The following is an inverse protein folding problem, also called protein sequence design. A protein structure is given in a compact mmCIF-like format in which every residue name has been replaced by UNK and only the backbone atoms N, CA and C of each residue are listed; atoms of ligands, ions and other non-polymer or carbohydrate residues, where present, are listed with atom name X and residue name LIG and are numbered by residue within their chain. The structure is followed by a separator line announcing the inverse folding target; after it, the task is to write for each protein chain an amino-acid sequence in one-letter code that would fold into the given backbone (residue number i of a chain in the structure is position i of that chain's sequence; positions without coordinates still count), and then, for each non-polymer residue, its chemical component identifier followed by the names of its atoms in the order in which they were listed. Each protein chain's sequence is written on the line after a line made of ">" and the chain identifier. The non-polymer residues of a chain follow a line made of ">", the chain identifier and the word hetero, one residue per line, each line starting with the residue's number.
data_IF_861095202296
#
_entry.id   IF_861095202296
#
_cell.length_a   1.000
_cell.length_b   1.000
_cell.length_c   1.000
_cell.angle_alpha   90.00
_cell.angle_beta   90.00
_cell.angle_gamma   90.00
#
_symmetry.space_group_name_H-M   'P 1'
#
loop_
_entity.id
_entity.type
_entity.pdbx_description
1 polymer ?
#
# COMPACT_ATOMS: atom_id res chain seq x y z
N UNK A 1 -49.25 -18.72 22.19
CA UNK A 1 -48.89 -19.12 20.67
C UNK A 1 -47.39 -19.14 19.88
N UNK A 2 -46.96 -20.11 19.66
CA UNK A 2 -45.68 -20.62 19.23
C UNK A 2 -45.03 -19.50 18.09
N UNK A 3 -43.85 -19.30 18.22
CA UNK A 3 -42.98 -18.95 16.66
C UNK A 3 -41.50 -18.71 17.38
N UNK A 4 -40.74 -19.76 16.86
CA UNK A 4 -39.11 -19.77 16.94
C UNK A 4 -38.77 -19.48 15.51
N UNK A 5 -37.15 -18.92 15.71
CA UNK A 5 -36.16 -18.87 13.87
C UNK A 5 -36.41 -17.61 13.54
N UNK A 6 -34.78 -16.93 13.36
CA UNK A 6 -33.70 -17.69 12.72
C UNK A 6 -32.81 -16.89 12.80
N UNK A 7 -31.78 -17.58 13.52
CA UNK A 7 -30.33 -16.95 13.39
C UNK A 7 -29.80 -16.94 11.52
N UNK A 8 -29.47 -15.99 11.61
CA UNK A 8 -28.99 -15.70 10.18
C UNK A 8 -27.01 -16.44 10.09
N UNK A 9 -27.57 -17.92 9.84
CA UNK A 9 -26.34 -18.59 9.28
C UNK A 9 -25.88 -18.17 8.00
N UNK A 10 -24.46 -17.66 8.05
CA UNK A 10 -23.52 -17.46 7.01
C UNK A 10 -23.46 -18.98 6.31
N UNK A 11 -23.73 -19.03 4.98
CA UNK A 11 -24.01 -20.63 4.59
C UNK A 11 -22.07 -20.87 4.25
N UNK A 12 -22.10 -22.00 4.75
CA UNK A 12 -20.94 -23.48 5.13
C UNK A 12 -20.22 -23.30 3.90
N UNK A 13 -20.75 -22.73 2.77
CA UNK A 13 -19.76 -23.17 1.55
C UNK A 13 -18.57 -22.08 1.75
N UNK A 14 -19.05 -20.28 2.22
CA UNK A 14 -18.02 -19.34 2.11
C UNK A 14 -16.90 -19.75 2.88
N UNK A 15 -17.00 -20.44 3.65
CA UNK A 15 -15.95 -21.36 5.10
C UNK A 15 -15.04 -22.16 4.42
N UNK A 16 -15.46 -22.90 3.70
CA UNK A 16 -14.87 -24.10 2.85
C UNK A 16 -13.94 -23.63 1.82
N UNK A 17 -14.23 -22.74 1.10
CA UNK A 17 -13.84 -21.79 -0.03
C UNK A 17 -12.60 -21.02 0.76
N UNK A 18 -12.97 -20.42 1.61
CA UNK A 18 -12.10 -19.50 2.75
C UNK A 18 -10.62 -20.06 2.92
N UNK A 19 -11.25 -21.65 3.25
CA UNK A 19 -10.33 -22.69 3.90
C UNK A 19 -9.48 -23.46 3.10
N UNK A 20 -9.95 -23.34 1.63
CA UNK A 20 -9.25 -24.13 1.05
C UNK A 20 -8.23 -23.06 -0.04
N UNK A 21 -8.95 -21.51 -0.05
CA UNK A 21 -7.71 -20.05 -0.06
C UNK A 21 -6.51 -20.45 0.73
N UNK A 22 -6.79 -20.73 1.93
CA UNK A 22 -5.60 -20.34 3.16
C UNK A 22 -4.89 -21.45 3.04
N UNK A 23 -5.06 -22.60 2.58
CA UNK A 23 -4.82 -23.76 2.44
C UNK A 23 -3.26 -23.52 0.87
N UNK A 24 -4.36 -23.11 0.08
CA UNK A 24 -3.48 -22.73 -0.94
C UNK A 24 -2.79 -21.87 -0.86
N UNK A 25 -2.66 -20.70 -0.17
CA UNK A 25 -1.57 -19.92 0.41
C UNK A 25 -0.22 -20.14 0.98
N UNK A 26 -0.18 -21.42 1.66
CA UNK A 26 0.70 -22.12 2.66
C UNK A 26 1.56 -23.11 1.77
N UNK A 27 1.34 -23.44 0.52
CA UNK A 27 2.18 -24.10 -0.26
C UNK A 27 3.38 -23.32 -1.34
N UNK A 28 3.80 -21.99 -0.68
CA UNK A 28 5.00 -21.05 -1.45
C UNK A 28 5.98 -21.38 -0.30
N UNK A 29 7.20 -21.78 -0.99
CA UNK A 29 8.32 -21.46 -0.42
C UNK A 29 8.89 -20.49 -0.12
N UNK A 30 8.22 -20.49 1.49
CA UNK A 30 8.76 -19.78 2.37
C UNK A 30 10.05 -18.93 2.52
N UNK A 31 10.79 -18.34 1.22
CA UNK A 31 12.23 -17.42 1.42
C UNK A 31 11.59 -16.29 2.34
N UNK A 32 12.66 -15.92 3.81
CA UNK A 32 12.38 -14.49 3.85
C UNK A 32 12.86 -13.63 2.96
N UNK A 33 12.08 -12.95 2.72
CA UNK A 33 12.18 -11.93 1.74
C UNK A 33 13.96 -10.58 2.15
N UNK A 34 14.58 -10.92 1.45
CA UNK A 34 15.86 -9.71 1.33
C UNK A 34 15.26 -8.89 1.01
N UNK A 35 15.84 -7.86 1.21
CA UNK A 35 15.74 -6.35 1.14
C UNK A 35 16.52 -5.75 -0.33
N UNK A 36 16.00 -5.15 -0.85
CA UNK A 36 16.79 -4.65 -2.61
C UNK A 36 17.97 -3.84 -2.14
N UNK A 37 18.12 -3.30 -1.00
CA UNK A 37 19.21 -1.32 -0.82
C UNK A 37 19.93 -2.68 0.09
N UNK A 38 21.30 -1.87 -0.08
CA UNK A 38 22.24 -2.54 0.01
C UNK A 38 22.70 -1.85 1.86
N UNK A 39 23.28 -2.93 2.21
CA UNK A 39 23.88 -2.68 3.24
C UNK A 39 24.38 -1.28 4.39
N UNK A 40 24.97 -0.88 3.36
CA UNK A 40 25.66 0.34 3.43
C UNK A 40 24.69 1.26 3.68
N UNK A 41 23.66 1.14 2.73
CA UNK A 41 22.55 2.50 2.48
C UNK A 41 22.09 2.65 3.47
N UNK A 42 21.48 1.34 4.45
CA UNK A 42 20.82 0.90 5.23
C UNK A 42 21.58 1.52 6.85
N UNK A 43 22.79 1.20 6.91
CA UNK A 43 23.38 1.68 8.16
C UNK A 43 23.50 3.37 7.59
N UNK A 44 23.41 3.83 6.44
CA UNK A 44 23.68 5.19 6.56
C UNK A 44 22.13 6.04 7.14
N UNK A 45 21.17 5.24 7.01
CA UNK A 45 19.98 5.88 7.20
C UNK A 45 19.63 6.18 8.40
N UNK A 46 20.50 4.69 9.36
CA UNK A 46 20.15 5.10 10.60
C UNK A 46 20.74 6.12 11.61
N UNK A 47 22.00 6.55 10.83
CA UNK A 47 22.62 7.96 11.50
C UNK A 47 22.09 9.40 10.54
N UNK A 48 20.92 9.09 9.86
CA UNK A 48 20.23 10.68 9.60
C UNK A 48 19.59 10.99 10.76
N UNK A 49 19.38 12.06 11.28
CA UNK A 49 18.55 12.65 12.16
C UNK A 49 17.18 12.64 12.13
N UNK A 50 16.60 12.03 12.72
CA UNK A 50 14.66 11.87 12.31
C UNK A 50 14.30 12.82 10.96
N UNK A 51 14.12 14.51 11.62
CA UNK A 51 13.54 15.76 10.97
C UNK A 51 14.51 15.67 9.40
N UNK A 52 15.29 15.14 9.47
CA UNK A 52 16.57 15.35 8.10
C UNK A 52 16.12 13.71 7.23
N UNK A 53 15.10 12.97 7.88
CA UNK A 53 15.43 11.52 7.25
C UNK A 53 14.82 11.23 5.90
N UNK A 54 13.35 12.14 6.05
CA UNK A 54 12.91 12.57 4.84
C UNK A 54 13.58 12.90 3.54
N UNK A 55 14.01 14.32 4.08
CA UNK A 55 14.54 15.30 3.02
C UNK A 55 15.81 14.48 2.34
N UNK A 56 16.60 13.81 3.44
CA UNK A 56 17.94 13.37 2.57
C UNK A 56 18.08 12.05 2.49
N UNK A 57 17.23 11.40 2.67
CA UNK A 57 16.84 9.29 2.40
C UNK A 57 15.69 9.37 1.41
N UNK A 58 14.74 10.34 0.76
CA UNK A 58 13.85 10.24 0.21
C UNK A 58 14.12 10.87 -1.26
N UNK A 59 14.94 12.09 -1.16
CA UNK A 59 15.26 13.04 -1.64
C UNK A 59 14.25 14.22 -1.80
N UNK A 60 13.43 14.74 -0.55
CA UNK A 60 12.33 15.27 -0.56
C UNK A 60 11.59 15.74 -1.29
N UNK A 61 12.09 17.05 -1.90
CA UNK A 61 10.65 17.60 -3.16
C UNK A 61 10.94 16.64 -4.83
N UNK A 62 11.86 16.04 -4.32
CA UNK A 62 12.30 15.49 -5.76
C UNK A 62 11.99 13.38 -5.93
N UNK A 63 11.45 13.60 -4.36
CA UNK A 63 11.64 12.03 -4.23
C UNK A 63 11.03 11.27 -5.28
N UNK A 64 11.14 9.88 -5.74
CA UNK A 64 11.25 9.27 -6.80
C UNK A 64 9.52 8.71 -6.60
N UNK A 65 9.16 8.32 -5.54
CA UNK A 65 7.99 7.74 -5.18
C UNK A 65 6.98 9.03 -5.37
N UNK A 66 6.83 9.56 -5.59
CA UNK A 66 6.51 11.39 -5.49
C UNK A 66 5.87 11.15 -6.98
N UNK A 67 6.71 10.43 -7.91
CA UNK A 67 6.74 10.58 -9.49
C UNK A 67 6.33 9.70 -10.04
N UNK A 68 5.31 9.51 -10.85
CA UNK A 68 4.45 8.26 -11.83
C UNK A 68 5.68 7.94 -12.66
N UNK A 69 6.40 9.10 -13.45
CA UNK A 69 7.23 9.10 -14.52
C UNK A 69 8.31 8.53 -14.55
N UNK A 70 8.31 8.14 -13.12
CA UNK A 70 10.20 7.19 -12.64
C UNK A 70 9.86 5.86 -12.74
N UNK A 71 8.60 4.83 -13.04
CA UNK A 71 8.36 3.82 -12.87
C UNK A 71 7.53 3.36 -14.04
N UNK A 72 7.34 1.58 -14.21
CA UNK A 72 7.28 1.48 -15.67
C UNK A 72 5.52 1.66 -15.57
N UNK A 73 4.75 0.74 -16.32
CA UNK A 73 3.29 0.41 -16.30
C UNK A 73 3.47 -0.72 -15.47
N UNK A 74 4.46 -1.61 -15.24
CA UNK A 74 4.29 -2.93 -14.95
C UNK A 74 4.76 -2.45 -13.41
N UNK A 75 5.17 -1.42 -12.94
CA UNK A 75 5.09 -0.65 -11.27
C UNK A 75 4.42 0.33 -10.87
N UNK A 76 3.36 0.16 -11.75
CA UNK A 76 2.22 1.03 -11.39
C UNK A 76 0.75 -0.07 -11.35
N UNK A 77 0.83 -0.80 -10.43
CA UNK A 77 -0.34 -1.62 -10.49
C UNK A 77 -1.61 -0.99 -10.57
N UNK A 78 -1.84 0.29 -9.88
CA UNK A 78 -2.72 1.59 -9.97
C UNK A 78 -2.00 2.28 -10.64
N UNK A 79 -2.30 2.98 -11.78
CA UNK A 79 -1.97 4.11 -12.61
C UNK A 79 -1.74 5.32 -11.93
N UNK A 80 -0.31 6.06 -12.07
CA UNK A 80 0.00 7.44 -10.93
C UNK A 80 0.84 6.80 -9.85
N UNK A 81 0.70 5.54 -9.57
CA UNK A 81 1.56 5.51 -8.04
C UNK A 81 2.68 4.11 -8.44
N UNK A 82 3.09 4.64 -7.72
CA UNK A 82 4.32 3.19 -7.41
C UNK A 82 3.89 2.20 -7.32
N UNK A 83 3.30 1.03 -7.49
CA UNK A 83 2.77 -0.08 -6.38
C UNK A 83 2.66 -1.32 -7.28
N UNK A 84 2.61 -2.26 -6.56
CA UNK A 84 2.58 -3.80 -7.01
C UNK A 84 1.89 -4.59 -6.45
N UNK A 85 0.79 -5.73 -6.53
CA UNK A 85 0.10 -6.66 -6.10
C UNK A 85 1.54 -7.56 -5.47
N UNK A 86 1.65 -7.69 -4.20
CA UNK A 86 2.12 -8.76 -3.39
C UNK A 86 1.75 -10.33 -3.27
N UNK A 87 0.68 -10.07 -2.73
CA UNK A 87 -0.58 -11.38 -3.35
C UNK A 87 -2.02 -11.03 -4.14
N UNK A 88 -2.77 -12.07 -4.66
CA UNK A 88 -3.79 -11.58 -4.56
C UNK A 88 -5.16 -10.68 -4.51
N UNK A 89 -4.54 -10.37 -2.88
CA UNK A 89 -5.41 -9.57 -1.75
C UNK A 89 -4.95 -8.16 -1.62
N UNK A 90 -3.20 -8.33 -1.40
CA UNK A 90 -2.57 -6.97 -1.04
C UNK A 90 -1.92 -6.59 -1.84
N UNK A 91 -1.94 -5.39 -1.96
CA UNK A 91 -1.49 -4.48 -2.76
C UNK A 91 -0.74 -3.51 -2.52
N UNK A 92 0.79 -3.21 -2.49
CA UNK A 92 1.45 -2.26 -2.09
C UNK A 92 1.22 -1.28 -2.92
N UNK A 93 1.56 0.43 -2.03
CA UNK A 93 1.30 1.60 -3.24
C UNK A 93 2.29 2.41 -2.29
N UNK A 94 2.78 3.38 -3.24
CA UNK A 94 3.19 4.77 -2.45
C UNK A 94 1.81 5.08 -2.08
N UNK A 95 2.36 6.19 -1.43
CA UNK A 95 1.24 7.48 -0.75
C UNK A 95 0.34 7.90 -1.91
N UNK A 96 -1.17 8.24 -2.40
CA UNK A 96 -1.60 9.11 -3.20
C UNK A 96 -1.12 10.74 -2.76
N UNK A 97 -1.21 11.82 -3.66
CA UNK A 97 -1.45 12.90 -3.58
C UNK A 97 -2.31 13.45 -4.56
N UNK A 98 -3.29 14.56 -3.67
CA UNK A 98 -4.48 15.02 -4.77
C UNK A 98 -4.32 15.23 -5.98
N UNK A 99 -3.06 15.92 -6.35
CA UNK A 99 -2.43 16.30 -7.74
C UNK A 99 -2.91 14.65 -8.60
N UNK A 100 -2.20 13.74 -7.85
CA UNK A 100 -2.24 12.11 -8.67
C UNK A 100 -3.70 11.70 -8.75
N UNK A 101 -4.38 11.90 -7.48
CA UNK A 101 -5.64 11.13 -7.32
C UNK A 101 -6.55 11.58 -8.89
N UNK A 102 -6.61 13.26 -8.64
CA UNK A 102 -7.70 13.60 -9.80
C UNK A 102 -7.13 13.27 -11.16
N UNK A 103 -5.52 13.58 -11.11
CA UNK A 103 -5.17 13.25 -12.34
C UNK A 103 -4.97 11.99 -13.26
N UNK A 104 -4.77 11.22 -12.13
CA UNK A 104 -5.11 9.47 -12.60
C UNK A 104 -6.40 9.16 -12.21
N UNK A 105 -7.49 9.32 -12.23
CA UNK A 105 -8.50 9.05 -11.37
C UNK A 105 -8.77 7.42 -10.64
N UNK A 106 -7.42 7.99 -9.45
CA UNK A 106 -7.35 6.75 -8.60
C UNK A 106 -8.44 6.04 -7.72
N UNK A 107 -9.16 6.83 -7.60
CA UNK A 107 -10.34 6.21 -6.65
C UNK A 107 -11.09 5.36 -7.49
N UNK A 108 -11.57 5.60 -8.75
CA UNK A 108 -12.32 4.65 -9.81
C UNK A 108 -11.18 3.60 -10.29
N UNK A 109 -9.82 4.01 -9.95
CA UNK A 109 -8.90 2.58 -10.16
C UNK A 109 -8.89 1.43 -8.56
N UNK A 110 -8.76 2.28 -7.57
CA UNK A 110 -9.56 1.37 -6.75
C UNK A 110 -10.71 1.03 -6.15
N UNK A 111 -11.78 1.41 -6.86
CA UNK A 111 -13.00 0.35 -7.24
C UNK A 111 -13.04 -0.29 -8.19
N UNK A 112 -12.77 -0.41 -9.14
CA UNK A 112 -12.38 -1.19 -10.71
C UNK A 112 -11.44 -2.31 -9.73
N UNK A 113 -10.04 -1.98 -9.17
CA UNK A 113 -9.51 -3.94 -8.40
C UNK A 113 -10.43 -3.89 -7.61
N UNK A 114 -11.33 -3.15 -6.88
CA UNK A 114 -12.00 -3.85 -5.73
C UNK A 114 -11.29 -3.92 -4.14
N UNK A 115 -10.49 -2.56 -4.33
CA UNK A 115 -9.71 -2.07 -2.79
C UNK A 115 -10.88 -1.89 -2.17
N UNK A 116 -11.58 -2.34 -0.74
CA UNK A 116 -12.51 -2.16 0.47
C UNK A 116 -11.25 -1.32 1.33
N UNK A 117 -10.01 -1.48 1.51
CA UNK A 117 -9.65 -0.66 2.72
C UNK A 117 -7.72 -0.47 2.64
N UNK A 118 -8.18 0.69 2.64
CA UNK A 118 -6.63 0.98 2.50
C UNK A 118 -5.55 1.17 4.31
N UNK A 119 -4.81 0.96 4.64
CA UNK A 119 -4.39 0.89 5.66
C UNK A 119 -2.58 2.29 5.86
N UNK A 120 -2.84 2.80 6.12
CA UNK A 120 -1.60 3.94 6.17
C UNK A 120 -0.77 3.16 7.54
N UNK A 121 0.73 3.62 6.85
CA UNK A 121 1.77 2.53 7.37
C UNK A 121 2.73 4.09 7.96
N UNK A 122 2.30 5.09 7.44
CA UNK A 122 2.98 6.77 7.78
C UNK A 122 2.81 6.69 9.42
N UNK A 123 3.87 7.15 9.70
CA UNK A 123 3.76 7.95 11.20
C UNK A 123 3.81 9.75 10.34
N UNK A 124 3.00 10.09 11.47
CA UNK A 124 3.16 11.79 11.56
C UNK A 124 4.30 12.51 11.05
N UNK A 125 4.61 13.18 10.19
CA UNK A 125 5.72 14.39 10.10
C UNK A 125 6.81 13.09 9.42
N UNK A 126 6.69 11.91 8.85
CA UNK A 126 7.61 10.72 8.26
C UNK A 126 7.98 11.40 7.29
N UNK A 127 7.22 11.96 6.44
CA UNK A 127 7.48 12.60 5.09
C UNK A 127 7.11 13.74 4.64
N UNK A 128 7.14 14.42 5.38
CA UNK A 128 6.53 15.82 5.53
C UNK A 128 7.98 16.44 4.45
N UNK A 129 8.75 16.46 3.93
CA UNK A 129 9.54 16.90 2.80
C UNK A 129 9.54 16.30 1.57
N UNK A 130 8.65 15.09 1.31
CA UNK A 130 8.63 14.28 0.46
C UNK A 130 7.36 14.95 -0.89
N UNK A 131 7.63 15.58 -2.30
CA UNK A 131 6.52 16.13 -3.11
C UNK A 131 5.73 16.88 -2.24
N UNK A 132 4.53 17.17 -3.07
CA UNK A 132 4.08 18.19 -2.03
C UNK A 132 2.98 17.95 -0.46
N UNK A 133 3.32 19.35 -0.05
CA UNK A 133 3.01 19.43 1.50
C UNK A 133 1.61 18.11 1.54
N UNK A 134 1.11 18.01 2.83
CA UNK A 134 -0.12 17.95 2.93
C UNK A 134 -0.86 18.79 2.73
N UNK A 135 -1.98 18.76 2.25
CA UNK A 135 -3.50 19.79 2.32
C UNK A 135 -3.61 20.15 4.05
N UNK A 136 -3.64 21.53 4.32
CA UNK A 136 -3.84 21.62 5.78
C UNK A 136 -5.37 21.19 6.16
N UNK A 137 -6.60 20.72 5.29
CA UNK A 137 -7.89 19.91 5.72
C UNK A 137 -7.55 18.56 5.19
N UNK A 138 -6.67 17.93 5.11
CA UNK A 138 -6.10 16.56 4.96
C UNK A 138 -5.24 16.03 6.31
N UNK A 139 -5.92 15.65 7.22
CA UNK A 139 -5.31 15.24 8.66
C UNK A 139 -6.11 14.66 9.48
#
# INVERSE_FOLDING_TARGET
>A
AAGVLLQNELPYSSLLESSLYLANMSSGSSRRPTAKYTKVGERLRHVIPGHMQCSMACGGRACKYENPARWSDQEQAIKGLYSSWITDNILAMARPSTELIEKYNIIEQFERCGIKTIINLQRPGEHASCGNPLEQESG
#
